data_IF_270416026679
#
_entry.id   IF_270416026679
#
_cell.length_a   1.000
_cell.length_b   1.000
_cell.length_c   1.000
_cell.angle_alpha   90.00
_cell.angle_beta   90.00
_cell.angle_gamma   90.00
#
_symmetry.space_group_name_H-M   'P 1'
#
loop_
_entity.id
_entity.type
_entity.pdbx_description
1 polymer ?
#
# COMPACT_ATOMS: atom_id res chain seq x y z
N UNK A 1 18.10 20.39 -43.45
CA UNK A 1 17.59 19.26 -42.80
C UNK A 1 17.09 19.93 -40.86
N UNK A 2 15.91 19.79 -40.75
CA UNK A 2 15.50 20.70 -39.74
C UNK A 2 15.16 19.21 -38.98
N UNK A 3 16.20 19.26 -37.47
CA UNK A 3 16.05 18.42 -36.95
C UNK A 3 15.07 19.03 -35.63
N UNK A 4 13.64 17.99 -36.00
CA UNK A 4 12.70 18.28 -35.16
C UNK A 4 13.03 17.39 -33.73
N UNK A 5 13.67 17.71 -32.78
CA UNK A 5 13.73 17.31 -31.76
C UNK A 5 12.28 16.86 -31.65
N UNK A 6 11.46 15.84 -30.69
CA UNK A 6 10.44 15.00 -30.74
C UNK A 6 10.46 15.51 -29.33
N UNK A 7 10.49 16.65 -28.52
CA UNK A 7 9.69 16.86 -27.27
C UNK A 7 9.18 15.20 -26.74
N UNK A 8 9.20 14.60 -25.51
CA UNK A 8 8.55 13.57 -25.45
C UNK A 8 7.06 14.23 -25.35
N UNK A 9 6.68 13.73 -25.56
CA UNK A 9 5.43 13.59 -25.60
C UNK A 9 4.59 13.13 -24.69
N UNK A 10 4.17 14.21 -23.03
CA UNK A 10 3.85 13.91 -22.23
C UNK A 10 2.36 12.97 -22.28
N UNK A 11 2.10 11.89 -21.42
CA UNK A 11 0.68 11.44 -21.60
C UNK A 11 -0.22 12.35 -20.94
N UNK A 12 -0.48 12.91 -21.85
CA UNK A 12 -1.72 14.34 -22.12
C UNK A 12 -2.55 14.16 -21.05
N UNK A 13 -2.89 12.77 -20.64
CA UNK A 13 -4.28 12.45 -19.74
C UNK A 13 -3.56 12.75 -18.43
N UNK A 14 -2.32 12.61 -17.98
CA UNK A 14 -1.67 12.74 -16.58
C UNK A 14 -1.34 14.16 -16.58
N UNK A 15 -0.84 14.57 -17.17
CA UNK A 15 -1.00 15.92 -17.25
C UNK A 15 -2.08 16.71 -16.72
N UNK A 16 -3.16 16.59 -17.46
CA UNK A 16 -4.59 16.81 -16.94
C UNK A 16 -4.63 16.51 -14.78
N UNK A 17 -4.39 15.78 -14.45
CA UNK A 17 -4.60 15.45 -13.14
C UNK A 17 -4.06 16.17 -12.27
N UNK A 18 -2.84 16.57 -12.81
CA UNK A 18 -1.61 17.04 -11.43
C UNK A 18 -2.36 18.33 -11.18
N UNK A 19 -3.02 19.59 -11.50
CA UNK A 19 -3.84 20.67 -11.20
C UNK A 19 -4.66 20.40 -10.56
N UNK A 20 -5.61 19.26 -10.80
CA UNK A 20 -6.43 18.63 -9.61
C UNK A 20 -6.18 18.29 -8.64
N UNK A 21 -4.54 17.14 -8.42
CA UNK A 21 -4.33 16.72 -7.55
C UNK A 21 -3.40 17.64 -6.41
N UNK A 22 -2.76 18.76 -7.05
CA UNK A 22 -2.13 20.02 -6.36
C UNK A 22 -3.53 20.79 -5.68
N UNK A 23 -4.55 20.57 -6.04
CA UNK A 23 -5.75 21.16 -5.17
C UNK A 23 -6.14 20.75 -4.07
N UNK A 24 -5.81 19.46 -4.11
CA UNK A 24 -6.30 18.36 -3.26
C UNK A 24 -5.26 18.51 -1.83
N UNK A 25 -4.06 18.52 -2.91
CA UNK A 25 -2.47 18.97 -1.55
C UNK A 25 -2.63 20.00 -0.64
N UNK A 26 -3.38 20.85 -1.21
CA UNK A 26 -3.10 22.66 -0.69
C UNK A 26 -4.49 22.22 0.49
N UNK A 27 -5.60 21.86 -0.20
CA UNK A 27 -6.82 21.61 0.83
C UNK A 27 -6.25 20.21 1.83
N UNK A 28 -5.65 19.78 1.81
CA UNK A 28 -5.38 18.56 2.70
C UNK A 28 -4.09 19.15 3.84
N UNK A 29 -3.51 20.07 3.31
CA UNK A 29 -2.31 21.16 3.70
C UNK A 29 -2.90 21.86 4.60
N UNK A 30 -4.16 22.55 4.29
CA UNK A 30 -4.85 23.86 5.02
C UNK A 30 -5.49 23.11 6.02
N UNK A 31 -6.12 21.89 5.87
CA UNK A 31 -6.88 21.43 7.13
C UNK A 31 -6.02 20.57 7.70
N UNK A 32 -4.53 20.21 7.60
CA UNK A 32 -3.71 19.85 8.59
C UNK A 32 -2.91 21.18 9.40
N UNK A 33 -3.03 21.79 8.99
CA UNK A 33 -2.57 23.08 9.86
C UNK A 33 -3.90 24.50 10.77
N UNK A 34 -5.15 23.41 10.23
CA UNK A 34 -6.01 23.82 11.56
C UNK A 34 -5.82 22.76 12.64
N UNK A 35 -5.66 21.12 12.07
CA UNK A 35 -5.57 20.63 13.22
C UNK A 35 -4.30 20.65 13.73
N UNK A 36 -2.98 20.40 13.71
CA UNK A 36 -1.40 21.07 14.19
C UNK A 36 -2.32 22.25 15.06
N UNK A 37 -3.44 23.34 14.76
CA UNK A 37 -3.53 24.89 16.25
C UNK A 37 -4.18 24.51 16.75
N UNK A 38 -5.14 23.04 17.00
CA UNK A 38 -6.13 22.62 17.84
C UNK A 38 -5.77 21.57 18.12
N UNK A 39 -5.11 20.78 17.73
CA UNK A 39 -4.62 19.72 18.58
C UNK A 39 -5.51 18.60 17.77
N UNK A 40 -5.51 17.31 18.42
CA UNK A 40 -6.23 16.04 17.74
C UNK A 40 -7.51 15.91 18.36
N UNK A 41 -7.95 16.53 19.13
CA UNK A 41 -9.09 16.79 19.89
C UNK A 41 -10.69 17.38 18.99
N UNK A 42 -9.92 17.45 17.58
CA UNK A 42 -11.14 18.03 16.62
C UNK A 42 -11.00 16.71 15.25
N UNK A 43 -10.60 15.87 15.58
CA UNK A 43 -10.67 14.27 14.86
C UNK A 43 -11.56 13.13 15.55
N UNK A 44 -11.92 12.03 14.81
CA UNK A 44 -12.89 11.33 15.48
C UNK A 44 -11.81 10.31 16.85
N UNK A 45 -10.69 10.32 17.20
CA UNK A 45 -9.92 9.61 18.06
C UNK A 45 -10.50 10.36 19.29
N UNK A 46 -10.54 8.81 20.06
CA UNK A 46 -10.90 8.89 21.59
C UNK A 46 -9.68 8.57 22.59
N UNK A 47 -10.34 7.92 23.50
CA UNK A 47 -9.55 7.56 24.19
C UNK A 47 -9.58 6.17 24.07
N UNK A 48 -10.61 5.42 24.13
CA UNK A 48 -10.71 4.34 23.42
C UNK A 48 -10.48 3.55 22.17
N UNK A 49 -10.62 4.62 21.46
CA UNK A 49 -10.18 4.57 20.08
C UNK A 49 -9.12 5.44 19.39
N UNK A 50 -7.36 4.97 19.70
CA UNK A 50 -6.44 6.07 19.46
C UNK A 50 -6.09 5.93 18.09
N UNK A 51 -6.24 4.90 17.31
CA UNK A 51 -5.89 4.96 15.64
C UNK A 51 -6.89 4.72 14.90
N UNK A 52 -6.98 5.53 14.47
CA UNK A 52 -8.49 5.56 13.52
C UNK A 52 -8.15 5.72 11.87
N UNK A 53 -8.29 6.78 10.85
CA UNK A 53 -8.29 6.56 9.57
C UNK A 53 -7.02 6.71 9.04
N UNK A 54 -5.97 7.50 9.75
CA UNK A 54 -4.61 7.41 9.77
C UNK A 54 -3.77 6.61 9.36
N UNK A 55 -3.53 6.25 10.59
CA UNK A 55 -3.32 4.57 10.94
C UNK A 55 -3.43 3.56 10.58
N UNK A 56 -5.01 3.14 9.79
CA UNK A 56 -5.42 2.78 8.96
C UNK A 56 -4.96 2.67 7.37
N UNK A 57 -4.82 4.34 7.20
CA UNK A 57 -4.06 3.89 5.54
C UNK A 57 -2.67 3.90 5.90
N UNK A 58 -1.77 4.38 6.85
CA UNK A 58 -0.36 3.60 6.89
C UNK A 58 -0.29 2.33 6.36
N UNK A 59 -1.13 1.56 7.72
CA UNK A 59 -1.38 -0.04 7.59
C UNK A 59 -1.43 -0.38 6.23
N UNK A 60 -2.11 -0.10 5.59
CA UNK A 60 -2.32 -0.73 4.17
C UNK A 60 -1.63 0.18 2.91
N UNK A 61 -0.63 1.00 2.84
CA UNK A 61 0.03 1.78 2.35
C UNK A 61 1.34 1.26 2.34
N UNK A 62 1.69 0.63 3.86
CA UNK A 62 2.75 -0.14 3.93
C UNK A 62 2.65 -1.40 2.60
N UNK A 63 1.63 -1.84 2.55
CA UNK A 63 1.31 -2.84 2.01
C UNK A 63 1.52 -2.96 0.72
N UNK A 64 1.01 -1.83 -0.12
CA UNK A 64 0.64 -1.35 -1.02
C UNK A 64 2.05 -1.44 -1.77
N UNK A 65 3.15 -0.98 -0.77
CA UNK A 65 4.74 -0.39 -1.26
C UNK A 65 5.42 -2.56 -1.31
N UNK A 66 4.73 -3.30 -1.37
CA UNK A 66 5.34 -4.41 -1.36
C UNK A 66 5.02 -5.16 -3.32
N UNK A 67 4.59 -3.78 -3.92
CA UNK A 67 4.15 -3.15 -5.54
C UNK A 67 5.88 -4.39 -6.16
N UNK A 68 6.63 -3.45 -5.57
CA UNK A 68 7.99 -3.57 -5.96
C UNK A 68 8.99 -5.08 -6.23
N UNK A 69 8.68 -5.81 -4.83
CA UNK A 69 9.64 -7.25 -4.77
C UNK A 69 8.35 -8.24 -5.78
N UNK A 70 7.60 -7.80 -5.49
CA UNK A 70 6.74 -8.96 -6.44
C UNK A 70 6.70 -8.99 -8.01
N UNK A 71 7.63 -7.73 -8.44
CA UNK A 71 8.06 -7.68 -10.02
C UNK A 71 9.66 -7.43 -9.34
N UNK A 72 10.20 -7.58 -8.83
CA UNK A 72 11.89 -7.87 -8.58
C UNK A 72 11.96 -9.50 -8.72
N UNK A 73 11.27 -9.95 -8.08
CA UNK A 73 11.30 -11.83 -7.77
C UNK A 73 11.47 -12.21 -8.89
N UNK A 74 10.63 -12.01 -9.77
CA UNK A 74 9.86 -12.84 -10.79
C UNK A 74 11.33 -12.55 -12.32
N UNK A 75 11.81 -11.48 -12.41
CA UNK A 75 12.74 -10.25 -13.05
C UNK A 75 14.00 -11.01 -12.63
N UNK A 76 14.58 -11.40 -11.41
CA UNK A 76 15.54 -10.95 -10.96
C UNK A 76 15.97 -12.87 -10.81
N UNK A 77 15.19 -13.04 -9.86
CA UNK A 77 15.41 -14.84 -9.47
C UNK A 77 15.06 -15.59 -10.67
N UNK A 78 13.69 -15.58 -11.62
CA UNK A 78 13.55 -16.75 -12.31
C UNK A 78 13.43 -16.14 -13.66
N UNK A 79 14.66 -14.62 -13.75
CA UNK A 79 14.78 -14.42 -15.31
C UNK A 79 13.89 -14.40 -16.19
N UNK A 80 12.49 -13.79 -15.87
CA UNK A 80 11.66 -13.35 -16.68
C UNK A 80 11.27 -12.22 -17.50
N UNK A 81 12.05 -11.71 -18.02
CA UNK A 81 12.26 -10.67 -18.72
C UNK A 81 11.36 -9.98 -19.20
N UNK A 82 9.73 -10.31 -19.29
CA UNK A 82 8.64 -9.55 -19.53
C UNK A 82 8.43 -8.54 -18.23
N UNK A 83 9.15 -8.65 -17.10
CA UNK A 83 9.08 -7.61 -16.17
C UNK A 83 10.38 -6.45 -16.40
N UNK A 84 10.60 -6.43 -17.16
CA UNK A 84 11.83 -5.25 -17.31
C UNK A 84 11.12 -4.15 -17.16
N UNK A 85 10.29 -3.31 -17.80
CA UNK A 85 9.49 -2.27 -17.56
C UNK A 85 8.54 -2.19 -16.60
N UNK A 86 7.86 -2.99 -16.11
CA UNK A 86 7.39 -3.48 -14.79
C UNK A 86 8.21 -2.98 -13.54
N UNK A 87 9.68 -3.43 -13.43
CA UNK A 87 10.36 -2.77 -12.57
C UNK A 87 10.28 -1.75 -12.34
N UNK A 88 10.95 -0.93 -13.07
CA UNK A 88 10.55 0.47 -12.27
C UNK A 88 9.32 1.00 -12.22
N UNK A 89 8.52 0.80 -12.45
CA UNK A 89 7.58 0.89 -12.62
C UNK A 89 6.51 0.79 -10.72
N UNK A 90 7.16 -0.64 -10.32
CA UNK A 90 6.79 -1.25 -9.17
C UNK A 90 7.80 -0.49 -8.23
N UNK A 91 9.04 -0.66 -8.77
CA UNK A 91 9.98 0.68 -7.55
C UNK A 91 9.30 1.81 -7.34
N UNK A 92 8.96 2.53 -8.31
CA UNK A 92 8.14 3.93 -8.25
C UNK A 92 6.83 3.83 -7.34
N UNK A 93 6.49 3.01 -7.38
CA UNK A 93 4.76 2.45 -6.68
C UNK A 93 5.14 2.81 -5.14
N UNK A 94 6.13 1.97 -4.96
CA UNK A 94 6.60 1.16 -3.48
C UNK A 94 7.04 2.34 -3.05
N UNK A 95 8.06 3.78 -3.67
CA UNK A 95 8.35 4.64 -3.16
C UNK A 95 7.13 5.43 -2.71
N UNK A 96 6.49 5.99 -3.80
CA UNK A 96 5.18 6.74 -3.36
C UNK A 96 4.06 5.79 -2.38
N UNK A 97 4.16 4.79 -2.31
CA UNK A 97 3.14 4.20 -1.59
C UNK A 97 4.11 4.84 0.05
N UNK A 98 5.30 4.43 0.22
CA UNK A 98 6.63 4.60 1.33
C UNK A 98 6.34 6.30 1.56
N UNK A 99 5.98 6.85 1.09
CA UNK A 99 5.96 8.48 1.44
C UNK A 99 4.22 8.87 1.95
N UNK A 100 3.26 8.07 1.36
CA UNK A 100 2.02 8.17 1.64
C UNK A 100 2.10 7.73 2.91
N UNK A 101 2.96 6.38 2.99
CA UNK A 101 2.54 5.72 4.49
C UNK A 101 3.16 6.58 5.81
N UNK A 102 4.70 7.42 5.37
CA UNK A 102 5.43 8.16 6.31
C UNK A 102 4.59 9.19 6.77
N UNK A 103 3.83 10.12 5.71
CA UNK A 103 2.72 11.14 5.42
C UNK A 103 1.33 10.43 6.76
N UNK A 104 1.30 9.84 6.98
CA UNK A 104 0.02 9.28 7.51
C UNK A 104 0.85 9.22 8.92
N UNK A 105 1.63 8.39 9.19
CA UNK A 105 2.13 8.70 10.64
C UNK A 105 2.28 10.13 11.02
N UNK A 106 2.69 11.22 10.44
CA UNK A 106 3.09 12.59 10.44
C UNK A 106 2.06 13.08 10.89
N UNK A 107 0.79 13.11 10.18
CA UNK A 107 -0.26 13.61 10.18
C UNK A 107 -1.10 12.84 11.98
N UNK A 108 -1.14 11.75 11.97
CA UNK A 108 -1.22 11.52 13.34
C UNK A 108 -0.90 11.51 14.63
N UNK A 109 0.37 12.43 14.32
CA UNK A 109 0.95 12.35 15.71
C UNK A 109 0.66 13.64 15.56
N UNK A 110 0.08 14.43 17.13
CA UNK A 110 0.08 15.33 18.09
C UNK A 110 1.39 16.39 17.78
N UNK A 111 2.35 15.65 17.96
CA UNK A 111 3.68 16.43 17.96
C UNK A 111 4.34 16.47 16.68
N UNK A 112 4.15 16.73 15.93
CA UNK A 112 5.15 15.90 14.25
C UNK A 112 6.59 16.58 14.37
N UNK A 113 7.22 17.44 15.11
CA UNK A 113 8.74 18.06 15.09
C UNK A 113 8.85 16.49 15.97
N UNK A 114 8.40 16.09 16.75
CA UNK A 114 8.84 14.63 17.25
C UNK A 114 9.29 13.57 16.70
N UNK A 115 8.91 13.14 15.52
CA UNK A 115 8.57 12.31 14.56
C UNK A 115 10.01 11.12 14.76
N UNK A 116 11.28 12.66 14.09
CA UNK A 116 12.50 11.90 14.49
C UNK A 116 13.19 11.23 15.67
N UNK A 117 12.67 11.28 17.03
CA UNK A 117 12.70 11.29 18.03
C UNK A 117 12.97 9.34 18.50
N UNK A 118 12.00 8.66 16.85
CA UNK A 118 12.41 7.46 17.14
C UNK A 118 13.91 7.22 16.90
N UNK A 119 14.27 7.75 16.15
CA UNK A 119 15.61 7.48 15.55
C UNK A 119 17.00 8.25 16.38
N UNK A 120 16.50 9.52 17.11
CA UNK A 120 17.32 10.21 17.76
C UNK A 120 17.49 9.56 19.08
N UNK A 121 16.77 9.31 19.44
CA UNK A 121 16.81 8.51 21.26
C UNK A 121 16.43 6.91 20.56
N UNK A 122 17.22 6.00 19.91
CA UNK A 122 17.01 4.54 19.88
C UNK A 122 16.45 3.64 20.89
N UNK A 123 16.04 3.35 20.56
CA UNK A 123 15.19 1.98 21.52
C UNK A 123 15.51 0.55 21.33
N UNK A 124 16.11 -0.52 21.13
CA UNK A 124 16.32 -1.39 20.46
C UNK A 124 14.82 -2.41 20.93
N UNK A 125 14.61 -2.27 21.79
CA UNK A 125 13.23 -3.22 22.47
C UNK A 125 12.20 -2.71 21.99
N UNK A 126 12.24 -1.70 21.43
CA UNK A 126 10.63 -0.69 20.49
C UNK A 126 10.50 -1.17 19.36
N UNK A 127 9.25 -1.72 18.87
CA UNK A 127 8.96 -2.48 17.80
C UNK A 127 8.90 -1.42 16.69
N UNK A 128 8.36 -0.10 17.35
CA UNK A 128 8.54 1.03 16.24
C UNK A 128 9.31 1.75 16.05
N UNK A 129 10.45 1.51 16.55
CA UNK A 129 12.02 1.58 16.27
C UNK A 129 12.66 0.89 14.82
N UNK A 130 12.42 -1.13 14.84
CA UNK A 130 12.14 -1.52 13.55
C UNK A 130 11.77 -1.00 12.84
N UNK A 131 10.31 -0.87 12.68
CA UNK A 131 9.27 -0.37 12.21
C UNK A 131 9.84 0.78 11.05
N UNK A 132 9.87 1.57 11.93
CA UNK A 132 11.01 2.99 11.37
C UNK A 132 12.24 2.74 10.20
N UNK A 133 13.19 1.84 11.20
CA UNK A 133 14.35 1.42 10.45
C UNK A 133 14.42 0.23 8.64
N UNK A 134 13.77 -0.10 9.04
CA UNK A 134 13.04 -1.17 8.18
C UNK A 134 12.19 -0.47 6.93
N UNK A 135 11.04 0.15 7.56
CA UNK A 135 10.34 1.39 6.31
C UNK A 135 11.55 2.52 5.41
N UNK A 136 12.32 2.60 6.28
CA UNK A 136 13.28 3.87 6.01
C UNK A 136 14.57 3.28 4.91
N UNK A 137 15.30 1.89 5.35
CA UNK A 137 15.88 1.25 4.84
C UNK A 137 15.05 0.93 3.53
N UNK A 138 14.04 0.47 3.13
CA UNK A 138 13.37 -0.32 2.26
C UNK A 138 12.74 1.18 1.20
N UNK A 139 12.46 2.48 1.93
CA UNK A 139 12.70 3.77 0.86
C UNK A 139 13.79 4.11 0.29
N UNK A 140 14.87 3.72 0.72
CA UNK A 140 16.47 4.02 0.54
C UNK A 140 16.60 2.98 -0.67
N UNK A 141 15.98 1.88 -0.52
CA UNK A 141 16.70 0.50 -1.63
C UNK A 141 16.19 1.30 -2.31
N UNK A 142 14.94 1.32 -2.63
CA UNK A 142 13.30 1.62 -3.82
C UNK A 142 14.56 2.82 -4.26
N UNK A 143 14.53 4.03 -3.83
CA UNK A 143 15.02 5.18 -4.48
C UNK A 143 16.54 5.26 -5.13
N UNK A 144 17.59 4.31 -4.42
CA UNK A 144 18.61 3.78 -4.90
C UNK A 144 18.22 3.09 -5.91
N UNK A 145 17.86 1.71 -6.30
CA UNK A 145 17.78 1.26 -7.38
C UNK A 145 17.04 1.69 -8.54
N UNK A 146 15.97 2.50 -8.57
CA UNK A 146 15.52 3.51 -9.19
C UNK A 146 15.86 4.60 -9.95
N UNK A 147 16.93 5.48 -9.36
CA UNK A 147 17.44 6.47 -9.60
C UNK A 147 18.64 5.72 -10.44
N UNK A 148 19.14 4.58 -10.01
CA UNK A 148 20.03 3.94 -10.95
C UNK A 148 19.62 3.26 -12.25
N UNK A 149 18.08 2.60 -12.48
CA UNK A 149 17.85 2.12 -13.40
C UNK A 149 17.08 3.64 -14.37
N UNK A 150 17.21 4.51 -14.17
CA UNK A 150 17.26 6.11 -15.16
C UNK A 150 18.34 6.14 -15.16
N UNK A 151 19.47 6.32 -14.34
CA UNK A 151 20.42 6.73 -15.10
C UNK A 151 21.17 5.83 -15.73
N UNK A 152 20.74 4.86 -15.51
CA UNK A 152 21.50 3.73 -16.98
C UNK A 152 21.00 3.78 -18.13
N UNK A 153 19.26 3.61 -17.73
CA UNK A 153 18.53 3.77 -19.37
C UNK A 153 19.01 5.02 -20.04
N UNK A 154 19.07 6.32 -19.64
CA UNK A 154 19.21 8.10 -19.92
C UNK A 154 20.26 7.19 -20.53
N UNK A 155 21.47 7.05 -20.18
CA UNK A 155 22.62 7.20 -21.02
C UNK A 155 23.49 6.07 -21.56
N UNK A 156 22.60 4.87 -22.19
CA UNK A 156 22.18 3.37 -22.76
C UNK A 156 23.60 2.59 -21.95
N UNK A 157 23.88 2.99 -20.75
CA UNK A 157 24.86 2.29 -20.00
C UNK A 157 24.24 0.89 -19.77
N UNK A 158 25.18 -0.06 -19.55
CA UNK A 158 24.74 -1.83 -19.22
C UNK A 158 24.35 -1.63 -17.43
N UNK A 159 23.56 -2.42 -17.06
CA UNK A 159 23.52 -2.04 -15.66
C UNK A 159 24.31 -2.45 -14.59
N UNK A 160 24.73 -1.69 -13.64
CA UNK A 160 25.80 -1.69 -13.23
C UNK A 160 26.03 -3.08 -12.20
N UNK A 161 26.89 -3.74 -11.80
CA UNK A 161 26.95 -4.98 -11.31
C UNK A 161 26.65 -5.33 -9.83
N UNK A 162 26.36 -4.19 -9.05
CA UNK A 162 25.91 -3.96 -7.82
C UNK A 162 24.38 -3.50 -7.27
N UNK A 163 23.75 -3.59 -8.72
CA UNK A 163 22.25 -3.51 -8.46
C UNK A 163 21.83 -4.64 -8.39
N UNK A 164 22.45 -5.79 -8.83
CA UNK A 164 21.72 -6.96 -9.10
C UNK A 164 21.61 -7.86 -6.95
N UNK A 165 23.09 -7.49 -6.60
CA UNK A 165 22.69 -7.91 -4.96
C UNK A 165 22.04 -7.18 -3.99
N UNK A 166 22.06 -5.12 -4.72
CA UNK A 166 21.05 -4.30 -3.84
C UNK A 166 19.35 -5.24 -4.11
N UNK A 167 19.11 -5.97 -5.21
CA UNK A 167 17.76 -6.05 -5.82
C UNK A 167 17.09 -7.24 -5.12
N UNK A 168 18.52 -7.83 -4.34
CA UNK A 168 18.40 -9.44 -4.13
C UNK A 168 17.80 -9.13 -2.36
N UNK A 169 18.53 -7.82 -1.45
CA UNK A 169 18.61 -7.80 -0.66
C UNK A 169 17.47 -6.90 -0.12
N UNK A 170 16.97 -5.99 -1.26
CA UNK A 170 14.99 -5.60 -1.21
C UNK A 170 14.27 -6.66 -0.81
N UNK A 171 13.99 -8.33 -1.57
CA UNK A 171 13.33 -9.37 -0.98
C UNK A 171 13.16 -9.23 0.34
N UNK A 172 14.27 -9.87 1.31
CA UNK A 172 14.27 -10.09 2.74
C UNK A 172 13.60 -8.99 3.65
N UNK A 173 14.18 -7.73 2.66
CA UNK A 173 13.44 -6.25 3.34
C UNK A 173 12.48 -5.84 3.14
N UNK A 174 11.82 -6.47 1.76
CA UNK A 174 10.41 -6.24 1.66
C UNK A 174 9.51 -7.07 3.11
N UNK A 175 9.97 -8.81 3.15
CA UNK A 175 9.35 -9.35 3.82
C UNK A 175 9.39 -8.99 5.64
N UNK A 176 10.18 -8.06 6.07
CA UNK A 176 10.77 -7.62 7.39
C UNK A 176 9.65 -6.49 7.48
N UNK A 177 9.48 -5.36 6.67
CA UNK A 177 8.63 -4.21 6.22
C UNK A 177 7.00 -4.50 6.73
N UNK A 178 6.52 -5.75 6.57
CA UNK A 178 5.26 -6.45 6.92
C UNK A 178 5.45 -7.23 7.83
N UNK A 179 6.49 -7.89 8.14
CA UNK A 179 6.65 -8.50 9.75
C UNK A 179 6.62 -7.56 10.82
N UNK A 180 7.74 -6.52 10.43
CA UNK A 180 7.75 -5.67 12.00
C UNK A 180 6.43 -5.44 12.18
N UNK A 181 6.01 -4.29 10.61
CA UNK A 181 4.48 -3.34 11.04
C UNK A 181 3.49 -4.59 12.10
N UNK A 182 3.36 -5.82 11.05
CA UNK A 182 2.39 -6.75 11.70
C UNK A 182 2.73 -6.60 13.34
N UNK A 183 4.08 -7.50 13.74
CA UNK A 183 4.30 -7.24 14.83
C UNK A 183 3.77 -6.15 15.88
N UNK A 184 3.74 -5.14 15.47
CA UNK A 184 3.50 -3.58 16.03
C UNK A 184 2.46 -4.01 16.56
N UNK A 185 1.40 -4.64 15.65
CA UNK A 185 -0.07 -4.30 16.30
C UNK A 185 0.17 -6.17 17.12
N UNK A 186 0.34 -7.05 17.01
CA UNK A 186 0.62 -8.77 17.55
C UNK A 186 1.07 -8.22 18.93
N UNK A 187 1.61 -7.20 19.19
CA UNK A 187 2.90 -6.92 20.36
C UNK A 187 2.25 -6.24 21.36
N UNK A 188 0.96 -5.84 21.27
CA UNK A 188 -0.04 -5.23 21.96
C UNK A 188 -0.78 -5.71 22.96
N UNK A 189 -0.23 -5.76 24.35
CA UNK A 189 -0.93 -6.57 25.52
C UNK A 189 -2.60 -5.93 25.18
N UNK A 190 -3.48 -6.86 25.98
CA UNK A 190 -5.01 -6.21 25.81
C UNK A 190 -5.70 -6.40 24.40
N UNK A 191 -5.05 -6.77 23.00
CA UNK A 191 -5.86 -6.41 21.73
C UNK A 191 -6.01 -7.74 21.30
N UNK A 192 -7.24 -8.45 21.59
CA UNK A 192 -7.07 -10.14 21.21
C UNK A 192 -7.65 -10.17 19.75
N UNK A 193 -8.19 -8.83 18.90
CA UNK A 193 -8.57 -8.93 17.54
C UNK A 193 -6.60 -9.22 17.24
N UNK A 194 -5.64 -8.27 17.07
CA UNK A 194 -4.63 -8.38 16.80
C UNK A 194 -3.52 -9.50 17.62
N UNK A 195 -3.75 -10.14 18.12
CA UNK A 195 -2.77 -11.42 19.20
C UNK A 195 -2.93 -12.72 18.64
N UNK A 196 -2.57 -12.89 16.65
CA UNK A 196 -2.52 -13.87 16.27
C UNK A 196 -1.00 -14.07 15.63
N UNK A 197 -0.49 -15.71 15.60
CA UNK A 197 0.26 -16.07 14.92
C UNK A 197 0.35 -15.82 13.79
N UNK A 198 -0.92 -15.71 13.11
CA UNK A 198 -0.85 -15.84 11.62
C UNK A 198 -0.96 -14.09 11.15
N UNK A 199 -0.37 -13.35 11.74
CA UNK A 199 -1.16 -11.86 11.27
C UNK A 199 0.37 -11.44 10.60
N UNK A 200 1.45 -11.71 10.40
CA UNK A 200 2.77 -11.43 10.01
C UNK A 200 2.18 -12.39 8.47
N UNK A 201 2.07 -13.73 8.34
CA UNK A 201 1.54 -14.19 7.13
C UNK A 201 0.56 -13.45 5.90
N UNK A 202 -0.32 -13.20 7.28
CA UNK A 202 -1.69 -12.73 6.63
C UNK A 202 -1.29 -11.20 6.00
N UNK A 203 -0.40 -10.18 6.66
CA UNK A 203 -0.30 -9.07 6.55
C UNK A 203 0.96 -8.98 4.71
N UNK A 204 1.33 -9.74 4.69
CA UNK A 204 2.47 -10.40 3.59
C UNK A 204 1.41 -10.73 2.52
N UNK A 205 0.34 -11.67 2.64
CA UNK A 205 -0.25 -11.34 1.30
C UNK A 205 -1.31 -11.02 1.46
N UNK A 206 -1.74 -9.98 1.81
CA UNK A 206 -3.02 -9.21 1.54
C UNK A 206 -1.87 -7.66 0.48
N UNK A 207 -0.64 -7.86 1.18
CA UNK A 207 0.48 -6.44 0.93
C UNK A 207 0.58 -7.33 -1.18
N UNK A 208 0.71 -8.76 -1.69
CA UNK A 208 0.55 -8.96 -2.78
C UNK A 208 -0.40 -9.21 -3.11
N UNK A 209 -1.80 -8.80 -2.39
CA UNK A 209 -2.75 -8.04 -3.28
C UNK A 209 -3.02 -7.08 -4.32
N UNK A 210 -2.51 -6.19 -2.52
CA UNK A 210 -2.66 -4.42 -2.92
C UNK A 210 -2.37 -4.25 -3.27
N UNK A 211 -0.64 -4.14 -3.54
CA UNK A 211 0.84 -3.63 -4.39
C UNK A 211 0.36 -3.92 -5.64
N UNK A 212 0.29 -5.07 -6.33
CA UNK A 212 0.45 -6.22 -7.76
C UNK A 212 -1.59 -5.17 -8.44
N UNK A 213 -1.99 -5.02 -7.66
CA UNK A 213 -3.78 -4.84 -7.89
C UNK A 213 -3.43 -2.97 -8.09
N UNK A 214 -2.76 -2.43 -7.72
CA UNK A 214 -2.69 -0.88 -7.72
C UNK A 214 -1.58 -1.01 -9.13
N UNK A 215 -0.72 -1.66 -8.83
CA UNK A 215 0.30 -1.92 -10.41
C UNK A 215 -0.09 -2.24 -11.71
N UNK A 216 -1.25 -3.24 -11.42
CA UNK A 216 -1.87 -3.75 -12.71
C UNK A 216 -2.90 -2.77 -13.04
N UNK A 217 -3.52 -2.18 -12.41
CA UNK A 217 -4.58 -0.59 -12.86
C UNK A 217 -3.89 0.69 -13.27
N UNK A 218 -2.38 0.60 -13.13
CA UNK A 218 -1.79 1.52 -13.31
C UNK A 218 -1.06 1.67 -14.87
N UNK A 219 -0.86 0.03 -14.87
CA UNK A 219 -0.11 -0.65 -16.16
C UNK A 219 -1.34 -0.44 -17.23
N UNK A 220 -2.78 -0.93 -17.07
CA UNK A 220 -3.98 -1.23 -17.80
C UNK A 220 -4.47 0.54 -17.71
N UNK A 221 -3.88 1.89 -17.24
CA UNK A 221 -4.47 2.85 -17.65
C UNK A 221 -3.38 3.77 -18.57
N UNK A 222 -2.29 2.87 -18.50
CA UNK A 222 -0.68 3.31 -19.37
C UNK A 222 -0.64 2.90 -20.49
N UNK A 223 -1.91 1.63 -20.68
CA UNK A 223 -1.06 0.60 -22.36
C UNK A 223 -1.16 1.45 -23.27
N UNK A 224 -2.02 2.39 -23.59
CA UNK A 224 -2.29 2.87 -25.05
C UNK A 224 -1.31 4.23 -24.91
N UNK A 225 0.24 4.51 -23.68
CA UNK A 225 0.81 5.17 -24.03
C UNK A 225 2.05 4.88 -25.12
N UNK A 226 3.06 6.01 -25.72
CA UNK A 226 3.96 5.34 -26.14
C UNK A 226 4.91 4.86 -25.00
N UNK A 227 5.84 3.53 -25.15
CA UNK A 227 7.11 3.54 -24.62
C UNK A 227 6.32 2.91 -23.54
N UNK A 228 4.97 2.96 -22.63
CA UNK A 228 4.97 2.32 -21.73
C UNK A 228 4.10 0.92 -21.64
N UNK A 229 4.14 0.31 -22.80
CA UNK A 229 3.50 -1.57 -23.07
C UNK A 229 4.35 -2.36 -22.87
N UNK A 230 3.82 -2.74 -21.04
CA UNK A 230 4.65 -3.90 -20.84
C UNK A 230 4.33 -5.09 -21.49
N UNK A 231 3.37 -5.21 -22.52
CA UNK A 231 3.19 -6.88 -22.94
C UNK A 231 2.11 -7.59 -22.23
N UNK A 232 1.42 -8.68 -22.89
CA UNK A 232 0.23 -9.23 -22.41
C UNK A 232 0.79 -10.08 -21.52
N UNK A 233 2.11 -10.74 -21.88
CA UNK A 233 2.67 -11.84 -20.34
C UNK A 233 3.12 -11.13 -19.12
N UNK A 234 3.54 -10.26 -19.26
CA UNK A 234 3.52 -9.37 -17.84
C UNK A 234 2.24 -9.14 -17.37
N UNK A 235 1.00 -9.19 -18.15
CA UNK A 235 -0.01 -8.16 -17.61
C UNK A 235 -1.00 -9.92 -16.88
N UNK A 236 -1.01 -10.81 -17.76
CA UNK A 236 -0.97 -12.06 -17.43
C UNK A 236 -0.63 -12.99 -16.02
N UNK A 237 0.67 -12.67 -15.81
CA UNK A 237 1.85 -13.07 -14.68
C UNK A 237 1.03 -12.25 -13.59
N UNK A 238 1.19 -11.09 -13.84
CA UNK A 238 0.63 -10.37 -12.44
C UNK A 238 -0.74 -10.37 -12.37
N UNK A 239 -1.47 -10.82 -12.89
CA UNK A 239 -3.38 -11.15 -12.84
C UNK A 239 -3.39 -12.57 -11.76
N UNK A 240 -2.39 -13.81 -12.24
CA UNK A 240 -2.15 -14.80 -11.82
C UNK A 240 -1.32 -14.35 -10.14
N UNK A 241 -0.22 -13.33 -9.93
CA UNK A 241 0.31 -13.80 -8.54
C UNK A 241 -1.19 -12.81 -7.83
N UNK A 242 -1.64 -12.21 -8.14
CA UNK A 242 -3.42 -11.12 -7.40
C UNK A 242 -3.85 -12.33 -7.19
N UNK A 243 -4.33 -13.36 -8.44
CA UNK A 243 -5.40 -14.25 -7.62
C UNK A 243 -4.81 -15.22 -6.60
N UNK A 244 -3.59 -15.98 -6.91
CA UNK A 244 -2.84 -16.51 -5.74
C UNK A 244 -3.07 -15.95 -4.47
N UNK A 245 -2.41 -15.23 -4.84
CA UNK A 245 -2.18 -13.77 -3.01
C UNK A 245 -3.38 -13.62 -2.52
N UNK A 246 -4.61 -13.32 -3.00
CA UNK A 246 -6.26 -13.11 -3.05
C UNK A 246 -6.51 -14.35 -2.23
N UNK A 247 -6.48 -16.20 -2.72
CA UNK A 247 -6.30 -17.35 -2.26
C UNK A 247 -6.05 -17.30 -0.99
N UNK A 248 -4.74 -17.07 -0.57
CA UNK A 248 -3.70 -17.13 0.39
C UNK A 248 -4.44 -16.41 1.44
N UNK A 249 -4.64 -14.83 1.27
CA UNK A 249 -5.33 -14.19 2.23
C UNK A 249 -6.46 -14.26 2.53
N UNK A 250 -7.34 -14.98 1.66
CA UNK A 250 -9.06 -15.65 2.29
C UNK A 250 -9.21 -16.46 3.42
N UNK A 251 -8.06 -18.05 2.76
CA UNK A 251 -7.51 -18.29 3.89
C UNK A 251 -7.32 -18.48 5.08
N UNK A 252 -6.06 -17.31 4.83
CA UNK A 252 -6.01 -16.87 6.46
C UNK A 252 -6.70 -16.38 7.13
N UNK A 253 -7.38 -15.43 6.88
CA UNK A 253 -8.37 -14.85 7.35
C UNK A 253 -9.81 -15.82 7.84
N UNK A 254 -10.09 -16.78 6.87
CA UNK A 254 -10.73 -18.12 7.11
C UNK A 254 -10.71 -19.20 8.01
N UNK A 255 -9.11 -19.36 8.13
CA UNK A 255 -7.89 -19.56 9.63
C UNK A 255 -8.28 -18.71 11.01
N UNK A 256 -8.10 -17.76 10.59
CA UNK A 256 -8.39 -16.91 12.05
C UNK A 256 -9.16 -16.78 12.61
N UNK A 257 -10.64 -16.34 11.64
CA UNK A 257 -12.06 -16.59 12.11
C UNK A 257 -12.52 -17.92 12.60
N UNK A 258 -11.82 -19.14 11.55
CA UNK A 258 -11.67 -20.36 12.62
C UNK A 258 -11.52 -20.58 13.88
N UNK A 259 -9.98 -20.66 14.25
CA UNK A 259 -9.89 -20.53 15.40
C UNK A 259 -10.15 -19.83 16.47
N UNK A 260 -10.46 -18.07 16.10
CA UNK A 260 -10.93 -17.25 17.21
C UNK A 260 -12.61 -17.61 17.47
N UNK A 261 -13.50 -18.64 16.57
CA UNK A 261 -14.68 -19.28 17.14
C UNK A 261 -14.76 -20.52 17.40
N UNK A 262 -13.78 -21.57 17.07
CA UNK A 262 -13.35 -22.74 17.69
C UNK A 262 -12.88 -22.38 18.83
N UNK A 263 -12.04 -22.17 19.53
CA UNK A 263 -11.04 -21.84 20.52
C UNK A 263 -11.70 -21.38 21.81
N UNK A 264 -13.08 -20.86 21.90
CA UNK A 264 -14.00 -20.14 22.90
C UNK A 264 -12.99 -19.12 23.95
N UNK A 265 -11.81 -19.05 23.53
CA UNK A 265 -11.45 -17.89 24.17
C UNK A 265 -12.19 -16.53 24.59
N UNK A 266 -12.58 -16.46 25.62
CA UNK A 266 -13.66 -15.08 25.44
C UNK A 266 -13.59 -13.72 25.12
N UNK A 267 -12.25 -13.67 25.43
CA UNK A 267 -11.24 -12.43 24.47
C UNK A 267 -11.42 -12.30 22.95
N UNK A 268 -11.53 -13.53 22.26
CA UNK A 268 -10.93 -13.15 20.95
C UNK A 268 -12.26 -13.68 20.25
N UNK A 269 -13.11 -14.37 21.00
CA UNK A 269 -14.37 -14.90 20.01
C UNK A 269 -15.41 -12.95 21.12
N UNK A 270 -15.20 -12.42 21.74
CA UNK A 270 -16.31 -11.51 21.90
C UNK A 270 -15.27 -10.03 21.12
N UNK A 271 -13.78 -10.04 20.62
CA UNK A 271 -13.13 -9.55 19.27
C UNK A 271 -13.79 -9.68 18.09
N UNK A 272 -14.13 -10.77 17.87
CA UNK A 272 -14.39 -10.93 16.69
C UNK A 272 -15.87 -10.72 16.38
N UNK A 273 -16.77 -10.77 17.64
CA UNK A 273 -18.15 -10.74 17.60
C UNK A 273 -18.36 -9.32 17.27
N UNK A 274 -17.34 -8.32 17.97
CA UNK A 274 -17.89 -6.72 17.81
C UNK A 274 -17.57 -6.66 16.39
N UNK A 275 -16.27 -6.93 15.57
CA UNK A 275 -15.90 -6.58 14.35
C UNK A 275 -16.60 -7.43 13.18
N UNK A 276 -17.59 -8.44 14.13
CA UNK A 276 -18.47 -8.86 12.40
C UNK A 276 -19.57 -8.52 12.63
N UNK A 277 -20.37 -8.35 13.78
CA UNK A 277 -21.80 -8.67 14.09
C UNK A 277 -22.20 -7.03 14.82
N UNK A 278 -21.32 -6.41 16.18
CA UNK A 278 -22.24 -5.14 16.14
C UNK A 278 -22.12 -4.15 15.34
N UNK A 279 -23.25 -3.56 15.40
CA UNK A 279 -23.96 -2.44 14.34
C UNK A 279 -23.10 -1.24 14.84
N UNK A 280 -22.50 -1.12 15.63
CA UNK A 280 -21.70 0.25 16.04
C UNK A 280 -20.01 0.03 15.46
N UNK A 281 -19.78 -0.85 15.29
CA UNK A 281 -18.33 -1.56 15.65
C UNK A 281 -17.88 -1.54 13.62
N UNK A 282 -17.08 -2.18 13.23
CA UNK A 282 -16.59 -2.22 11.86
C UNK A 282 -17.36 -3.46 11.13
N UNK A 283 -18.13 -3.86 11.31
CA UNK A 283 -19.19 -5.01 10.92
C UNK A 283 -19.30 -3.98 9.27
N UNK A 284 -19.40 -3.27 8.97
CA UNK A 284 -19.98 -2.94 7.90
C UNK A 284 -18.94 -2.86 6.60
N UNK A 285 -17.55 -2.33 7.31
CA UNK A 285 -16.21 -2.28 6.81
C UNK A 285 -15.61 -4.17 6.34
N UNK A 286 -15.85 -4.94 7.69
CA UNK A 286 -15.57 -6.58 7.25
C UNK A 286 -16.13 -7.03 6.33
N UNK A 287 -17.87 -7.08 6.20
CA UNK A 287 -18.67 -7.65 4.92
C UNK A 287 -18.68 -7.38 3.97
N UNK A 288 -18.41 -5.74 4.06
CA UNK A 288 -18.29 -4.60 2.26
C UNK A 288 -16.59 -5.76 1.94
N UNK A 289 -15.18 -5.77 2.45
CA UNK A 289 -14.62 -6.44 2.12
C UNK A 289 -14.53 -7.74 1.63
N UNK A 290 -15.09 -8.61 2.53
CA UNK A 290 -14.96 -10.14 2.25
C UNK A 290 -16.53 -9.86 0.81
N UNK A 291 -16.84 -8.98 0.94
CA UNK A 291 -18.21 -9.48 -0.18
C UNK A 291 -17.29 -8.82 -1.88
N UNK A 292 -16.52 -8.14 -1.57
CA UNK A 292 -15.48 -7.49 -3.16
C UNK A 292 -14.08 -8.38 -2.87
N UNK A 293 -13.50 -8.74 -2.18
CA UNK A 293 -12.56 -9.98 -2.29
C UNK A 293 -13.15 -11.06 -2.63
N UNK A 294 -14.24 -11.68 -2.16
CA UNK A 294 -14.89 -12.94 -2.84
C UNK A 294 -15.38 -13.20 -3.86
N UNK A 295 -16.42 -11.58 -4.48
CA UNK A 295 -16.31 -11.85 -5.97
C UNK A 295 -15.03 -11.35 -6.78
N UNK A 296 -14.02 -10.49 -6.31
CA UNK A 296 -12.75 -10.56 -7.25
C UNK A 296 -12.49 -11.57 -7.55
N UNK A 297 -12.21 -12.51 -6.40
CA UNK A 297 -11.44 -14.08 -6.50
C UNK A 297 -12.38 -14.50 -7.21
N UNK A 298 -13.34 -15.03 -7.20
CA UNK A 298 -14.05 -15.68 -8.54
C UNK A 298 -14.27 -15.31 -10.00
N UNK A 299 -14.38 -13.85 -10.10
CA UNK A 299 -13.88 -13.30 -11.46
C UNK A 299 -12.64 -13.43 -11.79
N UNK A 300 -12.07 -13.69 -11.07
CA UNK A 300 -10.38 -13.91 -11.65
C UNK A 300 -9.97 -15.09 -12.23
N UNK A 301 -11.12 -15.94 -11.77
CA UNK A 301 -11.01 -17.18 -12.04
C UNK A 301 -11.10 -17.41 -13.68
N UNK A 302 -12.87 -16.82 -14.41
CA UNK A 302 -13.05 -16.67 -15.33
C UNK A 302 -12.26 -16.16 -16.46
N UNK A 303 -12.07 -16.74 -18.01
CA UNK A 303 -11.06 -16.07 -18.64
C UNK A 303 -11.79 -14.73 -19.10
N UNK A 304 -13.06 -14.94 -19.87
CA UNK A 304 -13.53 -13.55 -20.07
C UNK A 304 -12.93 -11.79 -19.08
N UNK A 305 -12.90 -12.20 -18.02
CA UNK A 305 -12.50 -11.15 -17.03
C UNK A 305 -11.07 -11.22 -17.28
N UNK A 306 -10.24 -12.17 -17.19
CA UNK A 306 -8.53 -11.98 -17.84
C UNK A 306 -8.34 -11.46 -18.69
N UNK A 307 -8.91 -11.69 -20.07
CA UNK A 307 -9.14 -11.11 -21.48
C UNK A 307 -9.32 -9.50 -21.68
N UNK A 308 -10.32 -9.58 -21.13
CA UNK A 308 -10.98 -7.79 -21.33
C UNK A 308 -10.79 -6.80 -20.33
N UNK A 309 -9.88 -5.99 -20.75
CA UNK A 309 -9.53 -4.72 -19.69
C UNK A 309 -10.12 -4.25 -19.07
N UNK A 310 -11.32 -3.96 -19.04
CA UNK A 310 -12.85 -3.23 -18.33
C UNK A 310 -12.65 -4.32 -17.67
N UNK A 311 -13.18 -5.60 -17.82
CA UNK A 311 -13.67 -6.41 -16.88
C UNK A 311 -11.48 -6.54 -15.16
N UNK A 312 -11.05 -6.86 -16.32
CA UNK A 312 -9.72 -6.79 -15.72
C UNK A 312 -9.53 -5.74 -14.62
N UNK A 313 -9.71 -4.60 -15.24
CA UNK A 313 -9.85 -3.67 -14.21
C UNK A 313 -10.42 -3.17 -13.19
N UNK A 314 -12.15 -3.85 -13.22
CA UNK A 314 -12.88 -3.87 -12.53
C UNK A 314 -12.39 -4.96 -11.59
N UNK A 315 -11.69 -6.03 -11.98
CA UNK A 315 -11.68 -6.92 -10.58
C UNK A 315 -10.37 -6.71 -9.83
N UNK A 316 -9.49 -5.70 -10.36
CA UNK A 316 -8.24 -5.29 -10.06
C UNK A 316 -8.60 -4.37 -8.59
N UNK A 317 -9.61 -3.41 -8.88
CA UNK A 317 -10.07 -2.02 -8.52
C UNK A 317 -11.63 -3.00 -7.14
N UNK A 318 -11.67 -4.01 -7.31
CA UNK A 318 -12.48 -4.84 -6.37
C UNK A 318 -11.76 -5.72 -5.04
N UNK A 319 -10.04 -6.14 -5.77
CA UNK A 319 -8.98 -6.31 -4.55
C UNK A 319 -8.59 -5.30 -3.91
N UNK A 320 -8.54 -4.16 -4.89
CA UNK A 320 -7.43 -2.78 -4.05
C UNK A 320 -8.60 -2.72 -3.15
N UNK A 321 -10.08 -2.45 -3.27
CA UNK A 321 -10.97 -1.83 -2.08
C UNK A 321 -10.85 -2.76 -1.64
N UNK A 322 -11.64 -3.83 -1.83
CA UNK A 322 -11.42 -5.03 -0.09
C UNK A 322 -10.63 -4.92 0.24
N UNK A 323 -9.21 -5.06 0.00
CA UNK A 323 -8.61 -5.23 1.23
C UNK A 323 -7.86 -4.32 1.71
N UNK A 324 -8.32 -2.61 0.90
CA UNK A 324 -8.11 -1.27 1.80
C UNK A 324 -9.60 -1.49 2.78
N UNK A 325 -10.16 -2.17 2.49
CA UNK A 325 -11.44 -1.92 3.68
C UNK A 325 -11.34 -2.57 4.82
N UNK A 326 -10.14 -4.06 4.67
CA UNK A 326 -10.33 -5.07 5.71
C UNK A 326 -8.79 -4.42 6.38
N UNK A 327 -7.66 -4.44 5.61
CA UNK A 327 -6.54 -4.12 6.59
C UNK A 327 -6.69 -2.94 6.59
N UNK A 328 -7.12 -1.86 6.36
CA UNK A 328 -7.07 -0.28 6.75
C UNK A 328 -8.32 -0.37 8.21
N UNK A 329 -9.86 0.11 7.78
CA UNK A 329 -10.34 0.36 8.79
C UNK A 329 -10.84 -0.79 9.51
N UNK A 330 -11.14 -1.79 8.74
CA UNK A 330 -12.03 -2.88 9.61
C UNK A 330 -10.73 -3.60 10.53
N UNK A 331 -9.23 -3.94 10.39
CA UNK A 331 -8.41 -4.31 11.05
C UNK A 331 -8.14 -3.10 12.31
N UNK A 332 -7.51 -1.89 12.10
CA UNK A 332 -7.10 -0.85 12.98
C UNK A 332 -8.24 -0.52 14.09
N UNK A 333 -9.43 -0.15 13.81
CA UNK A 333 -10.09 -0.14 14.65
C UNK A 333 -11.08 -1.17 15.05
N UNK A 334 -11.36 -2.37 14.50
CA UNK A 334 -11.66 -3.35 15.03
C UNK A 334 -10.64 -4.14 16.21
N UNK A 335 -9.60 -3.73 15.99
CA UNK A 335 -8.39 -4.00 17.33
C UNK A 335 -8.88 -3.31 18.29
N UNK A 336 -9.54 -2.31 18.46
CA UNK A 336 -9.93 -1.63 19.73
C UNK A 336 -11.47 -1.29 20.23
N UNK A 337 -11.88 -2.67 19.35
CA UNK A 337 -13.36 -2.84 19.86
C UNK A 337 -13.27 -4.35 19.90
N UNK A 338 -13.75 -4.71 21.33
CA UNK A 338 -14.17 -3.90 22.30
C UNK A 338 -13.57 -3.44 23.08
N UNK A 339 -13.45 -2.08 23.91
CA UNK A 339 -12.01 -1.98 24.82
C UNK A 339 -12.09 -2.58 26.30
N UNK A 340 -10.52 -2.50 26.31
CA UNK A 340 -10.62 -3.06 27.37
C UNK A 340 -11.64 -3.65 28.78
N UNK A 341 -12.44 -2.30 28.81
CA UNK A 341 -13.78 -2.46 29.48
C UNK A 341 -15.03 -2.68 28.99
N UNK A 342 -14.93 -3.40 28.01
CA UNK A 342 -16.06 -4.11 27.44
C UNK A 342 -16.95 -3.02 26.67
N UNK A 343 -16.46 -1.84 26.47
CA UNK A 343 -17.14 -0.94 25.60
C UNK A 343 -17.15 -1.27 23.70
N UNK A 344 -17.97 -1.00 23.20
CA UNK A 344 -18.22 -1.02 21.86
C UNK A 344 -18.04 0.77 21.60
N UNK A 345 -17.48 1.15 20.82
CA UNK A 345 -17.16 3.01 20.40
C UNK A 345 -16.61 3.09 19.34
N UNK A 346 -18.62 3.57 18.47
CA UNK A 346 -18.19 4.12 17.11
C UNK A 346 -17.07 4.98 17.10
N UNK A 347 -16.04 4.12 16.02
CA UNK A 347 -15.19 5.90 15.55
C UNK A 347 -16.23 6.19 13.99
N UNK A 348 -15.47 7.15 14.09
CA UNK A 348 -16.22 8.06 12.46
C UNK A 348 -15.40 8.77 12.09
N UNK A 349 -14.62 8.75 10.88
CA UNK A 349 -14.20 9.60 10.35
C UNK A 349 -14.23 11.15 10.17
N UNK A 350 -14.01 12.26 11.02
CA UNK A 350 -14.25 13.08 10.48
C UNK A 350 -14.49 14.43 9.08
N UNK A 351 -14.35 15.27 8.71
CA UNK A 351 -14.56 15.36 7.00
C UNK A 351 -13.12 16.45 7.60
N UNK A 352 -12.27 16.29 8.31
CA UNK A 352 -11.00 17.16 8.13
C UNK A 352 -10.17 16.01 8.50
N UNK A 353 -10.06 14.87 9.41
CA UNK A 353 -9.56 13.37 8.77
C UNK A 353 -9.69 13.31 7.35
N UNK A 354 -10.90 13.24 6.76
CA UNK A 354 -10.68 12.81 5.30
C UNK A 354 -10.21 13.71 4.23
N UNK A 355 -10.73 15.16 4.57
CA UNK A 355 -9.61 16.13 3.73
C UNK A 355 -7.97 15.99 3.78
N UNK A 356 -7.75 15.91 5.09
CA UNK A 356 -5.92 15.40 5.21
C UNK A 356 -5.82 14.26 4.10
N UNK A 357 -6.24 13.44 4.13
CA UNK A 357 -6.15 11.96 4.10
C UNK A 357 -5.66 12.13 1.95
N UNK A 358 -7.50 12.62 1.63
CA UNK A 358 -7.05 12.83 0.42
C UNK A 358 -6.08 13.82 0.11
N UNK A 359 -5.56 15.01 0.72
CA UNK A 359 -4.24 15.72 0.49
C UNK A 359 -2.61 14.90 0.70
N UNK A 360 -3.08 13.82 1.58
CA UNK A 360 -1.99 12.48 1.51
C UNK A 360 -1.45 11.55 0.41
N UNK A 361 -3.08 11.26 -0.18
CA UNK A 361 -2.91 10.73 -1.16
C UNK A 361 -2.80 11.38 -2.48
N UNK A 362 -3.10 12.89 -2.64
CA UNK A 362 -2.54 13.72 -3.59
C UNK A 362 -1.40 13.80 -3.95
N UNK A 363 -0.61 13.75 -2.87
CA UNK A 363 1.02 13.58 -2.20
C UNK A 363 1.51 12.72 -3.54
N UNK A 364 1.08 11.14 -2.72
CA UNK A 364 1.50 9.72 -3.33
C UNK A 364 1.52 10.18 -5.02
N UNK A 365 0.42 10.50 -5.30
CA UNK A 365 0.02 10.61 -6.87
C UNK A 365 1.02 11.58 -7.31
N UNK A 366 1.09 12.93 -6.98
CA UNK A 366 1.92 13.77 -7.81
C UNK A 366 3.35 13.40 -7.39
N UNK A 367 3.92 12.29 -6.87
CA UNK A 367 5.43 11.80 -6.81
C UNK A 367 4.98 9.96 -7.57
N UNK A 368 4.13 9.38 -7.92
CA UNK A 368 4.20 8.70 -8.51
C UNK A 368 4.11 9.30 -10.38
N UNK A 369 3.48 10.34 -10.14
CA UNK A 369 3.28 10.79 -11.65
C UNK A 369 4.87 11.39 -12.02
N UNK A 370 5.67 11.89 -11.40
CA UNK A 370 6.91 12.39 -11.01
C UNK A 370 7.59 11.43 -11.48
N UNK A 371 7.55 10.07 -10.86
CA UNK A 371 8.00 8.75 -11.07
C UNK A 371 8.02 8.25 -12.96
N UNK A 372 6.65 8.59 -12.85
CA UNK A 372 6.28 7.94 -14.04
C UNK A 372 7.17 8.48 -15.71
N UNK A 373 6.79 10.27 -15.36
CA UNK A 373 7.51 10.73 -16.04
C UNK A 373 8.74 10.48 -16.39
N UNK A 374 9.80 10.91 -15.10
CA UNK A 374 11.05 10.55 -15.50
C UNK A 374 11.18 9.01 -16.21
N UNK A 375 11.03 7.57 -16.17
CA UNK A 375 10.52 6.80 -16.66
C UNK A 375 10.67 7.23 -18.52
N UNK A 376 9.27 7.43 -18.59
CA UNK A 376 9.15 7.63 -19.66
C UNK A 376 9.86 9.01 -20.93
N UNK A 377 10.54 9.83 -20.20
CA UNK A 377 11.74 10.81 -20.42
C UNK A 377 13.13 10.04 -20.80
N UNK A 378 13.63 9.20 -19.20
CA UNK A 378 14.62 8.36 -19.97
C UNK A 378 14.98 7.24 -21.40
N UNK A 379 13.61 6.65 -21.35
CA UNK A 379 12.98 5.72 -22.56
C UNK A 379 12.87 6.69 -24.31
N UNK A 380 12.66 7.47 -23.89
CA UNK A 380 12.47 8.37 -25.03
C UNK A 380 13.94 8.63 -25.34
N UNK A 381 15.11 9.06 -24.30
CA UNK A 381 16.14 9.46 -24.91
C UNK A 381 17.51 7.60 -25.45
N UNK A 382 17.09 6.94 -24.91
CA UNK A 382 17.46 5.61 -25.33
C UNK A 382 17.20 5.51 -26.77
N UNK A 383 16.03 5.89 -27.72
CA UNK A 383 15.23 5.53 -28.72
C UNK A 383 15.84 6.88 -29.61
N UNK A 384 16.61 8.20 -29.23
CA UNK A 384 16.87 8.77 -30.25
C UNK A 384 18.88 8.79 -29.96
#
# INVERSE_FOLDING_TARGET
MSSTSSEPAWPSGLIRTVPVALLVVIAGLAAWCIQLSRGLGITGLSRDVSWGLYVSQFTFFVGVAASAVMVVVPYYLHDFKAFGRLLVLGETLAIAALVVAGLFIVVDLGQPSRVLNVLLYPSPQSLMFWDMLCLGGYFAINVVLVLTALWTEKNGLATRRWVRPLAYLSIPWAVSIHTVTAFLYAGLPGRPFWETAVLAPRFLASAFCSGPSLLLLIVLLLKDKPGMDVGPDAVRALTHIIRYALGINLFLIGVEVFTALYSWLPGEVEAWRAAYLDPHGVRLWMWASAALCLIAFGALFVPAVRIERRYLALAATLVFAGVWMEKGMGFIVGGFEPSPLGHVTRYSPTFLEATISFGVWGTGALVLIAGIWLASTASAAEAA
#
